data_IF_969688712313
#
_entry.id   IF_969688712313
#
_cell.length_a   1.000
_cell.length_b   1.000
_cell.length_c   1.000
_cell.angle_alpha   90.00
_cell.angle_beta   90.00
_cell.angle_gamma   90.00
#
_symmetry.space_group_name_H-M   'P 1'
#
loop_
_entity.id
_entity.type
_entity.pdbx_description
1 polymer ?
#
# COMPACT_ATOMS: atom_id res chain seq x y z
N UNK A 1 35.57 2.08 3.92
CA UNK A 1 35.04 0.87 2.96
C UNK A 1 34.83 1.47 1.71
N UNK A 2 34.79 0.83 0.76
CA UNK A 2 34.75 1.46 -0.56
C UNK A 2 33.66 0.68 -1.18
N UNK A 3 32.82 1.28 -2.08
CA UNK A 3 31.24 0.68 -2.65
C UNK A 3 31.12 -0.54 -2.88
N UNK A 4 32.50 -1.23 -3.44
CA UNK A 4 32.62 -1.96 -4.01
C UNK A 4 32.73 -3.31 -2.53
N UNK A 5 33.38 -2.88 -1.85
CA UNK A 5 33.38 -3.88 -0.88
C UNK A 5 32.28 -3.97 0.05
N UNK A 6 31.20 -2.74 0.45
CA UNK A 6 29.65 -2.77 0.99
C UNK A 6 29.18 -3.82 -0.19
N UNK A 7 29.22 -3.56 -1.53
CA UNK A 7 28.41 -4.69 -1.98
C UNK A 7 28.65 -5.96 -2.49
N UNK A 8 29.95 -6.25 -1.81
CA UNK A 8 30.37 -7.71 -1.97
C UNK A 8 29.89 -8.26 -0.39
N UNK A 9 30.27 -6.81 0.89
CA UNK A 9 30.04 -7.86 2.19
C UNK A 9 28.25 -8.07 2.05
N UNK A 10 27.32 -7.21 1.18
CA UNK A 10 26.02 -7.52 2.11
C UNK A 10 25.54 -8.14 0.42
N UNK A 11 26.17 -8.38 -0.41
CA UNK A 11 25.45 -9.47 -1.17
C UNK A 11 24.08 -8.46 -2.15
N UNK A 12 24.97 -7.20 -2.24
CA UNK A 12 24.33 -6.22 -3.60
C UNK A 12 24.69 -6.13 -4.80
N UNK A 13 23.90 -6.77 -5.86
CA UNK A 13 24.32 -7.13 -7.01
C UNK A 13 23.63 -5.91 -7.83
N UNK A 14 24.38 -5.55 -8.57
CA UNK A 14 23.91 -4.34 -9.75
C UNK A 14 25.09 -3.11 -9.78
N UNK A 15 25.29 -2.41 -11.12
CA UNK A 15 26.36 -1.63 -11.33
C UNK A 15 25.04 -0.23 -11.87
N UNK A 16 23.75 0.16 -11.74
CA UNK A 16 23.50 0.99 -12.44
C UNK A 16 23.52 2.18 -11.06
N UNK A 17 23.69 3.32 -12.30
CA UNK A 17 23.91 5.33 -11.31
C UNK A 17 23.08 5.40 -10.07
N UNK A 18 21.64 4.61 -10.18
CA UNK A 18 20.48 5.26 -9.33
C UNK A 18 20.76 4.34 -8.25
N UNK A 19 20.83 3.03 -8.41
CA UNK A 19 21.68 1.92 -6.99
C UNK A 19 22.53 2.48 -6.43
N UNK A 20 23.68 2.83 -7.15
CA UNK A 20 25.15 3.34 -6.53
C UNK A 20 24.99 4.71 -5.85
N UNK A 21 23.94 5.73 -6.65
CA UNK A 21 23.64 6.72 -5.50
C UNK A 21 23.40 6.69 -4.60
N UNK A 22 22.03 5.81 -4.41
CA UNK A 22 21.60 5.21 -3.42
C UNK A 22 22.47 4.48 -2.36
N UNK A 23 23.01 3.84 -2.47
CA UNK A 23 23.93 2.80 -1.47
C UNK A 23 25.13 4.52 -1.25
N UNK A 24 25.29 5.30 -1.78
CA UNK A 24 26.41 6.06 -1.60
C UNK A 24 25.94 6.51 -0.44
N UNK A 25 24.75 7.40 -0.52
CA UNK A 25 23.53 8.60 0.46
C UNK A 25 23.83 7.16 1.64
N UNK A 26 23.42 5.93 1.74
CA UNK A 26 22.98 5.13 3.22
C UNK A 26 24.39 5.04 3.52
N UNK A 27 25.79 5.37 2.94
CA UNK A 27 27.15 4.82 3.25
C UNK A 27 27.16 6.16 4.17
N UNK A 28 27.31 7.28 3.57
CA UNK A 28 27.23 8.65 4.20
C UNK A 28 26.37 8.95 5.37
N UNK A 29 25.04 7.96 5.73
CA UNK A 29 24.18 8.63 6.63
C UNK A 29 24.34 8.21 7.54
N UNK A 30 25.19 6.69 7.27
CA UNK A 30 25.29 5.79 8.18
C UNK A 30 26.35 6.20 9.49
N UNK A 31 27.26 7.31 9.38
CA UNK A 31 27.95 7.71 10.43
C UNK A 31 27.09 8.41 10.84
N UNK A 32 26.26 9.17 10.94
CA UNK A 32 24.95 9.65 11.71
C UNK A 32 23.83 9.39 12.41
N UNK A 33 23.49 10.28 13.78
CA UNK A 33 22.30 9.50 14.16
C UNK A 33 20.88 9.92 13.79
N UNK A 34 21.15 10.81 12.23
CA UNK A 34 19.67 10.93 12.09
C UNK A 34 18.63 9.88 11.32
N UNK A 35 17.47 9.72 11.30
CA UNK A 35 16.43 8.54 11.13
C UNK A 35 16.70 8.89 9.79
N UNK A 36 16.25 7.57 8.82
CA UNK A 36 16.71 7.18 7.90
C UNK A 36 14.83 6.81 7.26
N UNK A 37 15.01 7.38 5.67
CA UNK A 37 13.82 6.88 5.39
C UNK A 37 13.63 6.68 4.18
N UNK A 38 13.76 4.84 4.15
CA UNK A 38 13.98 4.01 2.89
C UNK A 38 12.50 3.95 1.85
N UNK A 39 12.40 4.56 0.64
CA UNK A 39 11.08 4.80 -0.03
C UNK A 39 11.88 3.76 -0.98
N UNK A 40 10.81 3.23 -1.55
CA UNK A 40 11.08 2.12 -2.78
C UNK A 40 9.48 0.82 -3.22
N UNK A 41 9.89 0.74 -3.89
CA UNK A 41 8.80 -0.46 -4.39
C UNK A 41 8.96 -1.89 -3.04
N UNK A 42 7.91 -2.86 -3.17
CA UNK A 42 8.01 -3.93 -2.34
C UNK A 42 8.74 -4.56 -3.25
N UNK A 43 9.51 -5.87 -2.72
CA UNK A 43 11.00 -6.83 -2.71
C UNK A 43 12.30 -5.85 -3.38
N UNK A 44 12.00 -4.14 -3.18
CA UNK A 44 13.21 -3.93 -4.21
C UNK A 44 14.12 -3.94 -3.30
N UNK A 45 14.53 -3.99 -1.91
CA UNK A 45 15.63 -4.65 -1.50
C UNK A 45 15.75 -3.47 0.11
N UNK A 46 15.06 -2.98 0.30
CA UNK A 46 15.12 -1.94 1.27
C UNK A 46 15.50 -2.26 2.59
N UNK A 47 15.41 -3.61 3.12
CA UNK A 47 15.73 -3.87 3.87
C UNK A 47 17.41 -4.21 4.32
N UNK A 48 18.07 -4.56 3.23
CA UNK A 48 19.52 -4.70 2.83
C UNK A 48 19.71 -3.46 3.12
N UNK A 49 19.32 -1.96 2.68
CA UNK A 49 20.01 -0.52 3.02
C UNK A 49 19.95 -0.22 4.60
N UNK A 50 18.99 -0.66 5.22
CA UNK A 50 19.06 -0.91 6.63
C UNK A 50 20.03 -1.33 6.94
N UNK A 51 20.48 -2.76 7.13
CA UNK A 51 21.51 -3.40 7.49
C UNK A 51 22.99 -3.42 7.09
N UNK A 52 23.14 -2.31 5.90
CA UNK A 52 23.86 -1.65 5.47
C UNK A 52 24.76 -0.21 6.43
N UNK A 53 23.51 0.59 6.62
CA UNK A 53 23.39 2.01 7.47
C UNK A 53 23.73 1.03 8.86
N UNK A 54 22.96 0.27 9.22
CA UNK A 54 23.38 -0.01 10.97
C UNK A 54 25.06 -0.63 11.29
N UNK A 55 25.19 -1.33 10.01
CA UNK A 55 26.62 -2.05 10.21
C UNK A 55 27.83 -0.94 10.20
N UNK A 56 27.72 0.13 9.19
CA UNK A 56 28.62 1.21 9.00
C UNK A 56 28.34 2.15 10.39
N UNK A 57 27.32 1.65 11.24
CA UNK A 57 26.89 2.96 12.25
C UNK A 57 27.94 3.23 12.89
N UNK A 58 28.08 3.90 14.19
CA UNK A 58 28.42 3.61 15.37
C UNK A 58 27.88 2.77 15.96
N UNK A 59 26.84 2.53 16.13
CA UNK A 59 26.06 1.68 16.91
C UNK A 59 26.02 -0.14 16.30
N UNK A 60 27.18 -0.47 15.52
CA UNK A 60 27.18 -1.46 14.66
C UNK A 60 27.57 -2.88 15.57
N UNK A 61 27.51 -2.27 16.70
CA UNK A 61 27.95 -3.31 18.10
C UNK A 61 26.84 -3.64 18.91
N UNK A 62 25.85 -2.75 18.57
CA UNK A 62 24.37 -2.54 19.28
C UNK A 62 23.36 -3.80 18.53
N UNK A 63 22.25 -3.88 19.50
CA UNK A 63 21.16 -4.91 18.86
C UNK A 63 20.66 -3.97 17.49
N UNK A 64 20.00 -5.04 16.53
CA UNK A 64 19.79 -4.65 15.42
C UNK A 64 18.65 -5.45 15.14
N UNK A 65 17.14 -4.27 15.58
CA UNK A 65 15.55 -5.36 15.27
C UNK A 65 14.86 -4.83 13.74
N UNK A 66 14.44 -5.49 13.08
CA UNK A 66 13.93 -5.14 12.19
C UNK A 66 12.20 -6.50 12.34
N UNK A 67 11.47 -4.69 12.11
CA UNK A 67 10.42 -5.41 11.98
C UNK A 67 9.11 -4.85 11.41
N UNK A 68 8.15 -5.80 10.76
CA UNK A 68 7.74 -5.32 9.55
C UNK A 68 6.26 -5.15 10.36
N UNK A 69 5.77 -3.61 10.34
CA UNK A 69 4.61 -3.06 10.41
C UNK A 69 3.22 -3.52 10.02
N UNK A 70 3.35 -3.78 8.68
CA UNK A 70 2.21 -4.66 8.25
C UNK A 70 1.63 -5.90 8.54
N UNK A 71 2.82 -6.74 8.93
CA UNK A 71 2.74 -8.24 9.60
C UNK A 71 2.10 -8.38 11.03
N UNK A 72 2.19 -7.23 11.88
CA UNK A 72 1.75 -6.77 13.86
C UNK A 72 0.37 -6.66 13.47
N UNK A 73 -0.31 -7.37 14.19
CA UNK A 73 -2.26 -7.42 13.87
C UNK A 73 -2.01 -6.02 14.93
N UNK A 74 -3.21 -5.10 14.09
CA UNK A 74 -3.58 -4.04 15.14
C UNK A 74 -3.63 -3.77 16.64
N UNK A 75 -4.25 -4.92 16.92
CA UNK A 75 -4.55 -5.07 18.55
C UNK A 75 -3.62 -5.84 18.84
N UNK A 76 -1.96 -6.07 18.86
CA UNK A 76 -1.10 -6.15 19.76
C UNK A 76 0.62 -5.40 19.08
N UNK A 77 0.30 -4.35 18.07
CA UNK A 77 1.54 -3.87 17.70
C UNK A 77 1.60 -3.25 18.33
N UNK A 78 0.60 -2.08 19.59
CA UNK A 78 1.43 -1.40 20.24
C UNK A 78 2.29 -2.10 21.52
N UNK A 79 2.19 -3.20 21.78
CA UNK A 79 1.77 -4.24 23.32
C UNK A 79 3.47 -4.75 22.74
N UNK A 80 3.77 -5.03 21.53
CA UNK A 80 5.44 -5.86 20.46
C UNK A 80 6.00 -4.76 20.43
N UNK A 81 5.46 -3.36 20.15
CA UNK A 81 6.46 -2.30 20.16
C UNK A 81 7.04 -1.58 21.26
N UNK A 82 6.02 -1.28 22.21
CA UNK A 82 6.25 -0.33 23.47
C UNK A 82 6.12 -1.28 25.05
N UNK A 83 5.92 -2.37 24.25
CA UNK A 83 5.66 -3.87 25.96
C UNK A 83 4.12 -3.29 26.56
N UNK A 84 4.07 -4.52 27.59
CA UNK A 84 2.54 -3.97 28.46
C UNK A 84 2.97 -4.46 29.96
N UNK A 85 2.53 -4.04 30.45
CA UNK A 85 2.52 -4.50 31.97
C UNK A 85 1.45 -5.80 32.33
N UNK A 86 1.71 -6.19 33.17
CA UNK A 86 0.54 -7.15 33.52
C UNK A 86 -0.59 -6.98 34.34
N UNK A 87 -1.49 -7.54 32.79
CA UNK A 87 -2.99 -6.93 33.27
C UNK A 87 -3.39 -6.02 32.10
N UNK A 88 -2.81 -5.45 31.61
CA UNK A 88 -2.53 -4.08 30.35
C UNK A 88 -3.88 -4.86 29.58
N UNK A 89 -4.29 -6.07 29.40
CA UNK A 89 -5.21 -6.33 28.63
C UNK A 89 -5.93 -7.88 28.68
N UNK A 90 -7.09 -8.62 28.24
CA UNK A 90 -7.02 -9.92 28.22
C UNK A 90 -6.40 -10.52 28.20
N UNK A 91 -5.54 -11.45 28.53
CA UNK A 91 -4.24 -12.59 28.39
C UNK A 91 -2.73 -12.00 28.44
N UNK A 92 -2.92 -10.59 29.47
CA UNK A 92 -1.47 -10.42 30.24
C UNK A 92 -0.99 -10.95 31.13
N UNK A 93 -0.64 -11.80 31.30
CA UNK A 93 0.32 -12.95 32.50
C UNK A 93 0.80 -12.20 32.98
N UNK A 94 1.64 -11.68 32.31
CA UNK A 94 2.96 -11.05 32.81
C UNK A 94 3.70 -10.20 32.13
N UNK A 95 4.93 -8.45 32.48
CA UNK A 95 4.97 -8.09 32.64
C UNK A 95 6.23 -8.53 30.79
N UNK A 96 5.96 -7.73 29.78
CA UNK A 96 6.89 -8.26 28.61
C UNK A 96 7.52 -6.63 27.95
N UNK A 97 8.81 -6.69 27.67
CA UNK A 97 9.14 -5.96 26.98
C UNK A 97 9.08 -5.85 25.99
N UNK A 98 8.98 -4.36 25.10
CA UNK A 98 8.25 -4.42 23.78
C UNK A 98 10.11 -4.04 22.93
N UNK A 99 9.92 -3.57 21.95
CA UNK A 99 10.87 -4.05 20.93
C UNK A 99 11.90 -2.34 21.27
N UNK A 100 11.14 -1.29 21.43
CA UNK A 100 11.98 0.02 21.59
C UNK A 100 12.50 -0.32 23.02
N UNK A 101 12.62 -0.79 24.16
CA UNK A 101 13.29 -1.25 25.37
C UNK A 101 14.35 -2.45 24.95
N UNK A 102 14.51 -3.43 24.07
CA UNK A 102 15.10 -4.55 23.85
C UNK A 102 15.88 -3.46 22.54
N UNK A 103 15.87 -3.00 22.20
CA UNK A 103 17.00 -2.27 20.80
C UNK A 103 17.74 -1.09 21.34
N UNK A 104 17.46 -0.73 23.07
CA UNK A 104 18.26 0.23 24.22
C UNK A 104 19.75 0.21 23.19
N UNK A 105 20.48 1.20 23.09
CA UNK A 105 22.00 1.25 22.45
C UNK A 105 22.05 1.09 21.25
N UNK A 106 21.07 0.40 20.36
CA UNK A 106 21.12 0.07 18.96
C UNK A 106 20.14 0.47 17.92
N UNK A 107 19.44 0.25 16.74
CA UNK A 107 18.85 0.08 15.75
C UNK A 107 17.56 -0.49 15.66
N UNK A 108 16.57 0.42 15.43
CA UNK A 108 15.10 0.00 14.61
C UNK A 108 15.09 0.30 13.22
N UNK A 109 14.64 -0.87 12.79
CA UNK A 109 14.43 -0.73 11.35
C UNK A 109 12.56 -0.96 11.50
N UNK A 110 11.69 -0.30 11.24
CA UNK A 110 10.21 -0.55 10.45
C UNK A 110 9.90 -0.16 9.05
N UNK A 111 9.86 -1.87 8.72
CA UNK A 111 9.50 -1.49 7.44
C UNK A 111 8.11 -1.42 7.00
N UNK A 112 7.24 -0.87 6.33
CA UNK A 112 6.03 -0.81 5.87
C UNK A 112 5.67 0.24 6.87
N UNK A 113 6.45 1.23 7.33
CA UNK A 113 5.92 2.20 8.42
C UNK A 113 4.31 2.61 7.94
N UNK A 114 4.04 3.10 6.84
CA UNK A 114 2.67 3.18 6.49
C UNK A 114 1.54 2.56 6.75
N UNK A 115 2.12 1.39 7.02
CA UNK A 115 0.80 0.46 7.84
C UNK A 115 0.42 0.57 8.97
N UNK A 116 1.18 1.36 9.97
CA UNK A 116 1.21 1.61 11.56
C UNK A 116 0.05 2.64 11.58
N UNK A 117 -1.15 1.99 12.77
CA UNK A 117 -2.51 2.52 13.03
C UNK A 117 -2.30 3.92 13.39
N UNK A 118 -3.21 4.79 13.59
CA UNK A 118 -2.79 6.11 14.12
C UNK A 118 -2.44 6.31 15.49
N UNK A 119 -2.64 6.01 16.53
CA UNK A 119 -2.33 5.82 17.95
C UNK A 119 -1.08 5.08 17.81
N UNK A 120 -0.64 4.22 17.12
CA UNK A 120 1.33 3.88 17.01
C UNK A 120 1.78 5.13 16.46
N UNK A 121 1.31 5.53 15.65
CA UNK A 121 1.92 6.40 14.97
C UNK A 121 2.25 7.93 16.45
N UNK A 122 1.01 8.17 16.92
CA UNK A 122 1.53 9.34 17.96
C UNK A 122 2.55 8.63 19.47
N UNK A 123 2.40 7.19 19.34
CA UNK A 123 3.42 6.86 20.33
C UNK A 123 4.96 6.52 19.88
N UNK A 124 5.02 6.79 18.48
CA UNK A 124 6.21 6.66 17.47
C UNK A 124 6.96 7.79 17.93
N UNK A 125 5.89 8.75 17.38
CA UNK A 125 6.53 10.25 17.63
C UNK A 125 7.02 10.87 18.46
N UNK A 126 6.32 10.52 19.87
CA UNK A 126 7.18 10.77 20.89
C UNK A 126 8.43 9.91 21.18
N UNK A 127 8.64 8.81 20.76
CA UNK A 127 10.23 8.16 20.74
C UNK A 127 10.83 8.99 20.22
N UNK A 128 10.60 9.45 18.99
CA UNK A 128 11.41 10.71 18.09
C UNK A 128 11.71 11.20 18.34
N UNK A 129 11.06 11.82 19.22
CA UNK A 129 10.99 13.80 19.57
C UNK A 129 11.93 13.67 20.85
N UNK A 130 11.81 12.44 22.14
CA UNK A 130 12.05 12.97 23.57
C UNK A 130 12.59 11.62 23.91
N UNK A 131 12.89 10.77 22.74
CA UNK A 131 13.16 9.13 23.50
C UNK A 131 12.46 8.29 24.24
N UNK A 132 11.35 8.36 24.53
CA UNK A 132 10.33 8.25 25.78
C UNK A 132 9.44 7.59 25.16
N UNK A 133 8.71 6.68 25.64
CA UNK A 133 8.06 5.86 25.83
C UNK A 133 6.96 4.74 26.96
N UNK A 134 5.97 4.87 26.80
CA UNK A 134 5.15 4.56 27.92
C UNK A 134 4.79 2.88 27.44
N UNK A 135 4.57 2.10 28.27
CA UNK A 135 3.99 0.28 28.00
C UNK A 135 2.59 0.58 28.09
N UNK A 136 2.12 -0.43 27.67
CA UNK A 136 0.68 -0.75 27.52
C UNK A 136 0.15 -0.54 28.93
N UNK A 137 -1.43 -0.22 29.58
CA UNK A 137 -1.57 -0.86 30.71
C UNK A 137 -0.92 0.28 31.81
N UNK A 138 0.21 0.95 31.58
CA UNK A 138 1.23 1.51 32.44
C UNK A 138 1.53 3.37 32.37
N UNK A 139 1.29 3.78 33.45
CA UNK A 139 1.73 5.38 33.19
C UNK A 139 3.06 5.89 33.76
N UNK A 140 3.86 4.62 33.76
CA UNK A 140 5.45 4.91 33.93
C UNK A 140 6.29 5.43 32.50
N UNK A 141 6.86 6.12 32.27
CA UNK A 141 7.39 6.60 31.17
C UNK A 141 8.84 6.10 31.34
N UNK A 142 9.61 4.93 30.20
CA UNK A 142 10.87 4.89 29.86
C UNK A 142 11.17 5.43 28.95
N UNK A 143 12.53 5.68 29.46
CA UNK A 143 13.55 6.10 27.89
C UNK A 143 14.33 5.33 27.31
N UNK A 144 14.71 5.68 26.05
CA UNK A 144 15.31 4.85 25.22
C UNK A 144 16.09 5.54 24.53
N UNK A 145 17.11 4.87 23.79
CA UNK A 145 18.25 5.19 22.84
C UNK A 145 18.76 4.66 21.78
N UNK A 146 17.46 4.60 20.76
CA UNK A 146 17.46 4.37 19.58
C UNK A 146 17.34 5.10 18.30
N UNK A 147 18.37 4.60 17.43
CA UNK A 147 18.59 4.91 15.98
C UNK A 147 17.54 4.01 15.24
N UNK A 148 16.71 5.28 14.49
CA UNK A 148 15.41 5.00 14.05
C UNK A 148 15.74 5.02 12.26
N UNK A 149 15.36 3.48 11.67
CA UNK A 149 15.48 3.32 10.12
C UNK A 149 14.10 2.90 10.06
N UNK A 150 13.31 3.80 8.46
CA UNK A 150 12.27 3.41 8.47
C UNK A 150 11.93 3.34 6.74
N UNK A 151 11.18 2.07 6.48
CA UNK A 151 11.23 2.13 4.90
C UNK A 151 9.18 1.91 4.28
N UNK A 152 8.99 2.10 3.44
CA UNK A 152 8.06 1.75 3.08
C UNK A 152 7.95 2.16 1.56
N UNK A 153 6.76 1.13 1.16
CA UNK A 153 6.36 0.99 -0.58
C UNK A 153 5.14 2.35 -0.96
N UNK A 154 4.52 2.83 -0.04
CA UNK A 154 3.52 3.88 -0.01
C UNK A 154 4.23 5.28 -0.13
N UNK A 155 3.10 6.29 -1.04
CA UNK A 155 3.76 7.47 -0.68
C UNK A 155 2.99 8.04 0.56
N UNK A 156 3.77 8.20 1.52
CA UNK A 156 3.11 8.92 2.89
C UNK A 156 3.03 9.88 2.50
N UNK A 157 2.81 11.19 1.81
CA UNK A 157 2.19 12.15 1.48
C UNK A 157 0.89 11.69 0.74
N UNK A 158 0.38 11.12 0.03
CA UNK A 158 -0.74 10.95 -0.39
C UNK A 158 -1.32 10.16 0.81
N UNK A 159 -0.78 9.16 1.67
CA UNK A 159 -1.32 8.72 3.07
C UNK A 159 -1.71 9.77 4.02
N UNK A 160 -1.38 10.98 4.20
CA UNK A 160 -1.33 12.23 5.06
C UNK A 160 -2.94 13.12 4.49
N UNK A 161 -2.64 12.95 3.15
CA UNK A 161 -3.95 13.95 2.61
C UNK A 161 -5.15 12.66 2.74
N UNK A 162 -5.09 11.92 2.82
CA UNK A 162 -5.99 10.60 2.97
C UNK A 162 -6.38 10.36 4.13
N UNK A 163 -5.98 11.56 5.67
CA UNK A 163 -5.93 11.32 7.15
C UNK A 163 -5.90 9.52 7.59
N UNK A 164 -4.88 9.05 6.54
CA UNK A 164 -4.13 8.02 7.36
C UNK A 164 -2.63 7.97 8.07
N UNK A 165 -2.02 8.66 7.53
CA UNK A 165 -0.75 8.68 8.39
C UNK A 165 -0.86 10.68 9.08
N UNK A 166 0.08 10.70 10.06
CA UNK A 166 0.24 11.96 10.39
C UNK A 166 1.38 12.74 10.10
N UNK A 167 0.87 13.96 9.60
CA UNK A 167 1.79 14.95 9.37
C UNK A 167 2.96 15.12 10.18
N UNK A 168 2.65 15.31 11.20
CA UNK A 168 3.92 15.58 11.97
C UNK A 168 5.12 14.37 12.07
N UNK A 169 4.24 13.10 12.07
CA UNK A 169 5.24 12.39 12.33
C UNK A 169 6.08 11.75 10.74
N UNK A 170 5.09 12.13 9.40
CA UNK A 170 5.57 11.91 8.09
C UNK A 170 6.97 13.25 8.35
N UNK A 171 7.04 14.34 8.50
CA UNK A 171 8.08 15.60 8.64
C UNK A 171 9.70 14.89 9.61
N UNK A 172 9.67 14.02 10.29
CA UNK A 172 9.92 13.64 11.26
C UNK A 172 10.70 12.19 11.05
N UNK A 173 10.35 11.52 9.91
CA UNK A 173 10.77 10.53 8.99
C UNK A 173 11.29 11.08 8.41
N UNK A 174 10.65 12.02 7.56
CA UNK A 174 10.80 12.67 6.27
C UNK A 174 12.62 13.17 5.85
N UNK A 175 13.39 12.80 7.37
CA UNK A 175 14.43 13.53 7.43
C UNK A 175 15.29 13.31 6.26
N UNK A 176 15.76 12.39 6.18
CA UNK A 176 16.61 11.79 5.11
C UNK A 176 16.05 10.82 4.20
N UNK A 177 15.72 11.38 2.70
CA UNK A 177 15.18 10.52 2.42
C UNK A 177 16.19 9.32 1.63
N UNK A 178 16.00 8.01 0.95
CA UNK A 178 16.78 7.09 0.19
C UNK A 178 15.55 6.04 -0.61
N UNK A 179 16.03 6.91 -1.90
CA UNK A 179 15.13 6.40 -2.65
C UNK A 179 15.80 4.96 -3.65
N UNK A 180 15.40 3.56 -3.22
CA UNK A 180 15.54 3.01 -4.17
C UNK A 180 15.05 2.19 -5.27
N UNK A 181 16.06 2.30 -6.39
CA UNK A 181 15.10 2.30 -7.68
C UNK A 181 14.40 0.49 -7.91
N UNK A 182 13.61 0.54 -8.02
CA UNK A 182 13.02 -0.51 -8.98
C UNK A 182 13.66 -1.30 -9.61
N UNK A 183 12.93 -2.47 -9.94
CA UNK A 183 14.01 -3.20 -10.84
C UNK A 183 13.98 -2.76 -12.53
N UNK A 184 12.62 -2.29 -12.85
CA UNK A 184 12.68 -1.66 -14.49
C UNK A 184 13.47 -0.50 -14.99
N UNK A 185 14.34 0.22 -13.29
CA UNK A 185 14.85 1.38 -13.36
C UNK A 185 16.26 0.83 -13.87
N UNK A 186 16.68 -0.26 -13.56
CA UNK A 186 17.90 -1.05 -13.58
C UNK A 186 18.02 -2.22 -15.12
N UNK A 187 17.46 -2.36 -15.68
CA UNK A 187 17.14 -2.95 -16.49
C UNK A 187 18.76 -4.43 -16.90
N UNK A 188 20.20 -3.33 -16.70
CA UNK A 188 20.78 -3.56 -16.79
C UNK A 188 22.09 -5.12 -16.02
N UNK A 189 20.88 -4.98 -14.43
CA UNK A 189 21.20 -5.70 -12.87
C UNK A 189 20.60 -6.51 -13.17
N UNK A 190 19.35 -6.73 -14.07
CA UNK A 190 18.04 -7.73 -14.02
C UNK A 190 18.96 -9.23 -14.26
N UNK A 191 19.79 -9.44 -15.31
CA UNK A 191 20.38 -10.72 -16.10
C UNK A 191 21.57 -11.06 -15.31
N UNK A 192 21.75 -9.95 -14.48
CA UNK A 192 23.15 -10.55 -13.52
C UNK A 192 22.38 -11.02 -12.09
N UNK A 193 21.75 -10.75 -11.65
CA UNK A 193 20.74 -10.66 -10.50
C UNK A 193 20.41 -12.11 -10.80
N UNK A 194 19.39 -12.58 -12.01
CA UNK A 194 18.95 -14.00 -12.82
C UNK A 194 19.76 -14.48 -12.14
N UNK A 195 21.40 -14.85 -13.01
CA UNK A 195 22.21 -15.59 -13.05
C UNK A 195 22.56 -15.83 -11.90
N UNK A 196 22.74 -14.91 -10.58
CA UNK A 196 23.01 -15.01 -9.24
C UNK A 196 22.22 -16.19 -8.63
N UNK A 197 20.86 -15.65 -9.10
CA UNK A 197 20.17 -16.45 -8.50
C UNK A 197 19.58 -17.56 -8.90
N UNK A 198 19.79 -18.37 -9.78
CA UNK A 198 19.87 -19.46 -10.65
C UNK A 198 20.93 -19.74 -10.27
N UNK A 199 22.23 -19.50 -10.34
CA UNK A 199 23.73 -20.12 -9.66
C UNK A 199 23.23 -20.45 -8.67
N UNK A 200 22.60 -19.68 -7.32
CA UNK A 200 22.33 -19.88 -5.65
C UNK A 200 21.18 -21.23 -5.53
N UNK A 201 20.22 -21.34 -6.68
CA UNK A 201 19.44 -22.35 -6.81
C UNK A 201 20.53 -23.62 -7.33
N UNK A 202 21.14 -23.61 -8.49
CA UNK A 202 22.03 -24.77 -8.65
C UNK A 202 22.93 -25.25 -7.73
N UNK A 203 23.79 -24.84 -6.70
CA UNK A 203 23.58 -25.17 -5.53
C UNK A 203 23.25 -25.89 -4.54
N UNK A 204 21.89 -25.31 -4.29
CA UNK A 204 20.87 -25.56 -3.44
C UNK A 204 20.09 -27.04 -3.89
N UNK A 205 19.81 -27.42 -4.84
CA UNK A 205 19.09 -28.37 -5.21
C UNK A 205 19.99 -28.78 -6.06
N UNK A 206 21.30 -28.68 -6.09
CA UNK A 206 22.18 -29.91 -7.11
C UNK A 206 22.26 -30.17 -8.82
N UNK A 207 21.29 -29.56 -9.30
CA UNK A 207 21.25 -29.28 -10.51
C UNK A 207 22.21 -28.11 -11.07
N UNK A 208 21.92 -28.77 -12.66
CA UNK A 208 23.58 -28.48 -13.97
C UNK A 208 22.73 -26.46 -13.75
N UNK A 209 23.89 -25.51 -13.98
CA UNK A 209 23.82 -24.59 -13.86
C UNK A 209 23.21 -23.88 -15.05
N UNK A 210 22.33 -23.41 -15.02
CA UNK A 210 21.54 -22.60 -16.30
C UNK A 210 22.15 -21.59 -17.08
N UNK A 211 21.96 -21.69 -18.41
CA UNK A 211 22.63 -20.39 -19.43
C UNK A 211 20.93 -19.94 -20.03
N UNK A 212 20.93 -18.38 -19.94
CA UNK A 212 20.32 -17.85 -20.92
C UNK A 212 20.87 -17.47 -22.22
N UNK A 213 19.66 -17.78 -22.94
CA UNK A 213 19.76 -17.41 -23.88
C UNK A 213 19.99 -15.54 -24.51
N UNK A 214 20.71 -15.26 -25.41
CA UNK A 214 20.02 -13.75 -25.69
C UNK A 214 18.77 -13.29 -25.79
N UNK A 215 17.69 -13.86 -26.77
CA UNK A 215 16.48 -13.37 -26.52
C UNK A 215 16.11 -13.71 -25.28
N UNK A 216 16.19 -14.32 -23.90
CA UNK A 216 15.80 -14.63 -22.98
C UNK A 216 16.45 -13.53 -21.74
N UNK A 217 17.42 -13.13 -22.03
CA UNK A 217 18.17 -11.47 -21.23
C UNK A 217 16.93 -10.58 -21.62
N UNK A 218 16.95 -10.82 -22.97
CA UNK A 218 15.56 -9.55 -23.54
C UNK A 218 14.86 -9.28 -22.87
N UNK A 219 14.25 -10.43 -22.58
CA UNK A 219 12.93 -10.29 -22.40
C UNK A 219 12.83 -9.87 -20.82
N UNK A 220 13.78 -10.53 -20.28
CA UNK A 220 14.02 -10.49 -18.84
C UNK A 220 14.16 -8.59 -18.43
N UNK A 221 15.42 -8.17 -19.32
CA UNK A 221 15.10 -6.49 -19.01
C UNK A 221 14.18 -5.88 -19.36
N UNK A 222 13.37 -6.12 -20.43
CA UNK A 222 12.19 -5.36 -21.02
C UNK A 222 11.34 -5.64 -20.31
N UNK A 223 10.79 -6.97 -19.08
CA UNK A 223 9.97 -7.15 -18.48
C UNK A 223 9.75 -5.95 -16.82
N UNK A 224 8.55 -5.28 -16.63
CA UNK A 224 8.15 -4.96 -15.79
C UNK A 224 8.85 -4.79 -14.47
N UNK A 225 8.27 -6.40 -13.83
CA UNK A 225 9.02 -6.66 -12.65
C UNK A 225 8.01 -5.98 -11.89
N UNK A 226 7.32 -6.59 -11.42
CA UNK A 226 6.33 -5.49 -10.61
C UNK A 226 6.14 -6.17 -8.89
N UNK A 227 7.02 -7.18 -8.86
CA UNK A 227 7.53 -8.20 -7.57
C UNK A 227 9.10 -7.98 -6.92
N UNK A 228 9.49 -6.62 -8.22
CA UNK A 228 11.30 -6.52 -8.39
C UNK A 228 12.30 -7.61 -8.00
N UNK A 229 12.67 -7.50 -6.81
CA UNK A 229 14.46 -8.52 -6.80
C UNK A 229 13.07 -9.75 -6.13
N UNK A 230 12.28 -9.74 -5.57
CA UNK A 230 11.88 -10.94 -4.37
C UNK A 230 11.11 -11.67 -6.12
N UNK A 231 10.12 -11.02 -6.92
CA UNK A 231 9.49 -11.47 -7.97
C UNK A 231 11.00 -12.31 -8.95
N UNK A 232 11.53 -11.64 -8.81
CA UNK A 232 13.18 -12.06 -10.12
C UNK A 232 13.50 -13.26 -9.25
N UNK A 233 13.76 -13.46 -8.11
CA UNK A 233 14.77 -14.83 -7.76
C UNK A 233 13.70 -15.39 -7.06
N UNK A 234 12.25 -15.59 -7.23
CA UNK A 234 11.30 -16.65 -7.07
C UNK A 234 11.27 -17.09 -8.70
N UNK A 235 11.16 -16.47 -9.92
CA UNK A 235 10.80 -17.32 -11.22
C UNK A 235 12.59 -17.59 -11.42
N UNK A 236 13.55 -17.08 -10.90
CA UNK A 236 14.92 -17.75 -11.15
C UNK A 236 15.05 -19.24 -10.50
N UNK A 237 14.98 -19.30 -9.39
CA UNK A 237 14.35 -20.40 -7.97
C UNK A 237 13.36 -21.63 -9.25
N UNK A 238 12.14 -20.87 -9.45
CA UNK A 238 11.60 -22.23 -10.23
C UNK A 238 12.14 -22.81 -11.41
N UNK A 239 12.39 -21.72 -12.32
CA UNK A 239 12.97 -22.17 -13.78
C UNK A 239 14.00 -23.02 -13.81
N UNK A 240 15.40 -22.86 -12.22
CA UNK A 240 16.47 -23.48 -11.81
C UNK A 240 15.67 -25.76 -11.29
N UNK A 241 14.44 -25.39 -10.99
CA UNK A 241 14.50 -26.26 -10.58
C UNK A 241 13.18 -27.41 -11.54
N UNK A 242 12.30 -26.42 -12.54
CA UNK A 242 11.40 -27.34 -12.95
C UNK A 242 11.45 -27.60 -14.50
N UNK A 243 12.81 -26.36 -14.75
CA UNK A 243 13.10 -27.07 -15.95
C UNK A 243 14.51 -28.06 -16.30
N UNK A 244 14.24 -29.11 -17.41
CA UNK A 244 15.54 -29.71 -17.41
C UNK A 244 16.52 -29.07 -18.61
N UNK A 245 17.76 -28.87 -18.15
CA UNK A 245 18.77 -28.82 -19.51
C UNK A 245 19.38 -27.31 -19.06
N UNK A 246 20.44 -27.16 -19.49
CA UNK A 246 21.28 -26.04 -19.39
C UNK A 246 20.39 -24.82 -20.20
N UNK A 247 19.84 -24.31 -20.97
CA UNK A 247 19.55 -23.54 -21.40
C UNK A 247 18.10 -23.02 -21.92
N UNK A 248 18.06 -22.13 -21.50
CA UNK A 248 17.01 -21.43 -21.13
C UNK A 248 16.34 -20.40 -21.94
N UNK A 249 15.55 -20.38 -23.23
CA UNK A 249 14.90 -19.83 -24.53
C UNK A 249 14.34 -18.88 -23.59
N UNK A 250 13.85 -17.64 -24.47
CA UNK A 250 12.71 -17.01 -24.22
C UNK A 250 11.10 -17.57 -23.62
N UNK A 251 11.04 -18.75 -24.73
CA UNK A 251 9.47 -19.28 -24.70
C UNK A 251 10.09 -20.04 -23.38
N UNK A 252 10.72 -21.07 -23.15
CA UNK A 252 10.80 -21.56 -21.47
C UNK A 252 10.44 -20.33 -20.54
N UNK A 253 10.86 -19.05 -20.47
CA UNK A 253 10.90 -18.21 -19.50
C UNK A 253 9.58 -17.32 -19.80
N UNK A 254 8.82 -16.90 -20.75
CA UNK A 254 7.56 -16.86 -20.71
C UNK A 254 6.61 -17.70 -20.46
N UNK A 255 6.50 -19.11 -19.71
CA UNK A 255 5.50 -19.89 -18.88
C UNK A 255 5.59 -19.60 -17.63
N UNK A 256 6.80 -18.76 -16.93
CA UNK A 256 6.97 -18.25 -15.70
C UNK A 256 6.66 -17.14 -15.52
N UNK A 257 6.75 -15.86 -16.60
CA UNK A 257 5.94 -14.80 -16.52
C UNK A 257 4.59 -14.67 -16.59
N UNK A 258 4.36 -14.36 -15.03
CA UNK A 258 3.10 -13.52 -15.32
C UNK A 258 2.44 -12.68 -16.35
N UNK A 259 1.43 -13.38 -17.48
CA UNK A 259 0.68 -12.89 -18.65
C UNK A 259 0.39 -11.66 -17.77
N UNK A 260 0.59 -10.11 -18.58
CA UNK A 260 -0.06 -9.20 -18.30
C UNK A 260 -1.74 -9.37 -18.45
N UNK A 261 -2.34 -9.21 -17.67
CA UNK A 261 -3.78 -8.69 -17.81
C UNK A 261 -3.39 -7.31 -18.36
N UNK A 262 -3.46 -7.19 -19.35
CA UNK A 262 -3.59 -6.58 -20.60
C UNK A 262 -4.46 -5.77 -19.95
N UNK A 263 -5.31 -4.48 -19.21
CA UNK A 263 -6.17 -4.09 -18.36
C UNK A 263 -6.57 -3.65 -19.98
N UNK A 264 -7.32 -4.11 -20.58
CA UNK A 264 -8.43 -3.99 -22.01
C UNK A 264 -9.55 -2.94 -21.49
N UNK A 265 -9.15 -1.84 -19.90
CA UNK A 265 -9.82 -0.95 -20.18
C UNK A 265 -9.68 -0.62 -21.36
N UNK A 266 -10.45 0.00 -21.82
CA UNK A 266 -10.79 1.04 -23.04
C UNK A 266 -9.97 2.71 -22.07
N UNK A 267 -8.84 2.64 -22.79
CA UNK A 267 -8.30 4.11 -22.92
C UNK A 267 -9.43 5.13 -22.57
N UNK A 268 -9.60 5.37 -21.97
CA UNK A 268 -10.47 6.60 -21.62
C UNK A 268 -10.02 7.58 -22.00
N UNK A 269 -10.04 8.06 -23.03
CA UNK A 269 -9.43 9.32 -23.95
C UNK A 269 -9.43 10.34 -22.92
N UNK A 270 -8.31 10.90 -21.99
CA UNK A 270 -8.11 12.09 -21.41
C UNK A 270 -8.36 13.12 -22.70
N UNK A 271 -9.21 13.86 -23.09
CA UNK A 271 -8.95 15.24 -23.95
C UNK A 271 -8.25 15.70 -23.01
N UNK A 272 -7.43 16.57 -23.53
CA UNK A 272 -6.61 17.74 -22.82
C UNK A 272 -7.44 18.93 -23.18
N UNK A 273 -7.96 19.44 -21.59
CA UNK A 273 -8.39 20.63 -22.05
C UNK A 273 -9.55 20.73 -20.70
N UNK A 274 -9.31 21.30 -19.92
CA UNK A 274 -10.08 21.97 -18.66
C UNK A 274 -10.28 21.08 -17.31
N UNK A 275 -9.70 20.94 -16.34
CA UNK A 275 -10.17 20.56 -15.13
C UNK A 275 -11.45 20.91 -14.87
N UNK A 276 -12.32 19.58 -14.48
CA UNK A 276 -13.87 19.75 -14.38
C UNK A 276 -13.91 18.71 -13.10
N UNK A 277 -13.92 18.60 -12.11
CA UNK A 277 -14.11 17.44 -11.31
C UNK A 277 -15.46 16.87 -11.55
N UNK A 278 -15.19 15.73 -12.58
CA UNK A 278 -16.07 14.67 -12.67
C UNK A 278 -16.72 14.18 -11.80
N UNK A 279 -17.52 14.50 -11.02
CA UNK A 279 -17.90 13.65 -9.86
C UNK A 279 -17.71 11.95 -10.07
N UNK A 280 -17.28 11.17 -9.00
CA UNK A 280 -17.78 9.53 -9.78
C UNK A 280 -19.44 9.41 -9.78
N UNK A 281 -20.30 10.34 -9.78
CA UNK A 281 -22.11 10.14 -10.15
C UNK A 281 -21.80 10.70 -11.68
N UNK A 282 -21.24 11.09 -12.39
CA UNK A 282 -21.11 11.20 -13.74
C UNK A 282 -20.66 10.45 -14.50
N UNK A 283 -19.84 9.45 -13.81
CA UNK A 283 -19.09 8.67 -14.47
C UNK A 283 -20.26 7.63 -14.30
N UNK A 284 -20.96 7.19 -13.47
CA UNK A 284 -21.92 5.97 -12.89
C UNK A 284 -23.15 6.38 -13.69
N UNK A 285 -23.56 7.76 -14.21
CA UNK A 285 -24.92 8.04 -14.86
C UNK A 285 -24.41 7.88 -16.23
N UNK A 286 -23.46 7.80 -16.47
CA UNK A 286 -22.63 7.70 -18.33
C UNK A 286 -22.82 6.07 -18.31
N UNK A 287 -22.32 5.00 -17.45
CA UNK A 287 -22.38 3.48 -17.77
C UNK A 287 -23.98 3.25 -17.78
N UNK A 288 -24.70 4.12 -16.81
CA UNK A 288 -26.20 3.27 -16.93
C UNK A 288 -26.75 3.76 -18.04
N UNK A 289 -26.18 5.00 -18.58
CA UNK A 289 -26.54 5.48 -19.55
C UNK A 289 -26.25 3.98 -20.77
N UNK A 290 -25.24 3.75 -21.34
CA UNK A 290 -24.96 2.77 -21.61
C UNK A 290 -25.54 1.46 -22.08
N UNK A 291 -25.64 0.86 -20.60
CA UNK A 291 -26.17 0.11 -20.02
C UNK A 291 -27.86 -0.07 -20.66
N UNK A 292 -28.74 1.06 -20.43
CA UNK A 292 -29.79 1.16 -20.63
C UNK A 292 -30.16 1.27 -22.58
N UNK A 293 -28.98 1.64 -23.25
CA UNK A 293 -29.12 1.84 -24.84
C UNK A 293 -28.71 -0.03 -25.05
N UNK A 294 -27.89 -0.29 -24.56
CA UNK A 294 -27.20 -1.83 -24.87
C UNK A 294 -28.54 -2.81 -24.59
N UNK A 295 -29.72 -2.84 -24.11
CA UNK A 295 -30.37 -3.60 -23.22
C UNK A 295 -31.37 -3.06 -24.28
N UNK A 296 -31.69 -1.68 -24.51
CA UNK A 296 -32.67 -1.63 -25.68
C UNK A 296 -32.50 -2.32 -27.05
N UNK A 297 -31.15 -2.30 -27.60
CA UNK A 297 -30.72 -2.47 -28.63
C UNK A 297 -31.05 -4.63 -28.76
N UNK A 298 -30.67 -5.11 -27.92
CA UNK A 298 -30.85 -6.67 -27.61
C UNK A 298 -32.11 -6.77 -27.24
N UNK A 299 -33.20 -5.69 -26.99
CA UNK A 299 -34.53 -5.79 -27.04
C UNK A 299 -35.08 -6.09 -27.88
N UNK A 300 -34.52 -4.96 -29.08
CA UNK A 300 -34.83 -5.04 -30.47
C UNK A 300 -34.77 -6.14 -31.09
N UNK A 301 -33.47 -6.67 -30.84
CA UNK A 301 -32.90 -7.90 -31.66
C UNK A 301 -33.57 -9.15 -31.29
N UNK A 302 -34.22 -9.49 -29.88
CA UNK A 302 -34.94 -10.34 -29.23
C UNK A 302 -36.46 -10.36 -30.21
N UNK A 303 -37.19 -8.95 -30.55
CA UNK A 303 -38.42 -8.51 -30.68
C UNK A 303 -38.23 -9.37 -32.19
N UNK A 304 -37.06 -8.84 -33.15
CA UNK A 304 -36.86 -8.89 -34.57
C UNK A 304 -36.72 -10.47 -34.56
N UNK A 305 -36.03 -11.61 -33.73
CA UNK A 305 -35.99 -12.63 -33.73
C UNK A 305 -37.35 -13.65 -33.51
N UNK A 306 -38.31 -12.61 -32.55
CA UNK A 306 -39.95 -13.20 -32.29
C UNK A 306 -40.38 -13.10 -33.64
N UNK A 307 -40.97 -12.41 -34.70
CA UNK A 307 -41.32 -11.68 -35.50
C UNK A 307 -41.30 -12.76 -36.16
N UNK A 308 -39.75 -12.73 -36.62
CA UNK A 308 -39.91 -13.66 -38.03
C UNK A 308 -40.09 -15.29 -37.67
N UNK A 309 -39.77 -15.41 -36.11
CA UNK A 309 -40.78 -17.01 -36.02
C UNK A 309 -42.52 -17.26 -35.94
N UNK A 310 -42.89 -15.92 -36.19
CA UNK A 310 -44.74 -16.49 -36.81
C UNK A 310 -44.69 -16.59 -38.63
N UNK A 311 -43.80 -16.86 -38.84
CA UNK A 311 -43.97 -17.12 -40.18
C UNK A 311 -43.65 -18.95 -40.52
N UNK A 312 -43.67 -19.72 -39.32
CA UNK A 312 -43.75 -21.13 -39.89
C UNK A 312 -45.16 -22.10 -38.86
N UNK A 313 -46.05 -21.90 -39.73
CA UNK A 313 -47.40 -22.87 -39.31
C UNK A 313 -47.24 -23.76 -38.80
N UNK A 314 -47.95 -24.45 -37.72
CA UNK A 314 -48.26 -25.82 -37.21
C UNK A 314 -47.64 -26.65 -35.92
N UNK A 315 -47.79 -26.53 -35.10
CA UNK A 315 -48.22 -27.25 -33.89
C UNK A 315 -49.02 -26.59 -32.37
N UNK A 316 -50.18 -26.34 -32.28
CA UNK A 316 -51.51 -26.22 -31.37
C UNK A 316 -50.90 -27.31 -30.27
N UNK A 317 -50.48 -26.88 -29.21
CA UNK A 317 -51.19 -27.49 -27.59
C UNK A 317 -51.19 -26.70 -26.72
N UNK A 318 -52.24 -27.12 -26.01
CA UNK A 318 -53.00 -25.89 -24.91
C UNK A 318 -52.45 -26.44 -23.97
N UNK A 319 -51.33 -25.34 -23.20
CA UNK A 319 -51.05 -24.57 -21.84
C UNK A 319 -49.77 -24.26 -21.79
N UNK A 320 -49.74 -23.02 -22.25
CA UNK A 320 -48.72 -21.74 -21.64
C UNK A 320 -49.18 -20.96 -20.91
N UNK A 321 -48.88 -20.38 -19.92
CA UNK A 321 -49.65 -18.75 -19.49
C UNK A 321 -48.64 -17.93 -19.89
N UNK A 322 -49.59 -16.90 -20.48
CA UNK A 322 -49.76 -15.45 -21.04
C UNK A 322 -48.49 -14.60 -20.46
N UNK A 323 -47.24 -14.64 -21.02
CA UNK A 323 -46.50 -13.48 -20.39
C UNK A 323 -47.22 -11.96 -21.07
N UNK A 324 -48.29 -11.72 -21.02
CA UNK A 324 -49.08 -10.62 -21.39
C UNK A 324 -49.63 -9.20 -20.59
N UNK A 325 -48.70 -9.40 -19.17
CA UNK A 325 -48.89 -8.69 -18.00
C UNK A 325 -47.94 -7.67 -17.28
N UNK A 326 -47.13 -7.57 -18.35
CA UNK A 326 -46.25 -6.40 -17.90
C UNK A 326 -45.39 -5.64 -18.96
N UNK A 327 -46.57 -5.06 -19.56
CA UNK A 327 -46.48 -3.87 -20.54
C UNK A 327 -46.74 -2.82 -20.30
N UNK A 328 -46.26 -1.49 -19.96
CA UNK A 328 -46.95 -0.80 -19.39
C UNK A 328 -47.30 0.10 -20.78
N UNK A 329 -48.04 0.36 -21.63
CA UNK A 329 -48.30 1.36 -23.02
C UNK A 329 -48.31 2.80 -22.40
N UNK A 330 -46.52 3.14 -22.98
CA UNK A 330 -46.61 4.46 -23.07
C UNK A 330 -47.58 4.93 -24.23
N UNK A 331 -48.40 5.91 -23.79
CA UNK A 331 -48.88 6.53 -24.45
C UNK A 331 -47.77 7.65 -24.98
N UNK A 332 -47.95 7.70 -26.55
CA UNK A 332 -47.39 8.93 -27.47
C UNK A 332 -47.98 9.96 -27.44
N UNK A 333 -47.64 11.47 -27.03
CA UNK A 333 -47.58 12.51 -27.22
C UNK A 333 -46.78 13.41 -27.05
N UNK A 334 -46.56 13.85 -28.12
CA UNK A 334 -44.94 15.11 -27.99
C UNK A 334 -45.67 16.47 -27.18
N UNK A 335 -44.97 17.19 -27.16
CA UNK A 335 -45.06 18.50 -27.05
C UNK A 335 -43.81 18.92 -26.52
N UNK A 336 -42.47 19.49 -27.12
CA UNK A 336 -41.48 20.45 -26.78
C UNK A 336 -42.23 21.53 -26.65
N UNK A 337 -41.63 22.46 -25.80
CA UNK A 337 -41.65 23.87 -25.53
C UNK A 337 -41.61 24.29 -24.06
N UNK A 338 -40.75 25.22 -23.69
CA UNK A 338 -40.83 25.46 -22.47
C UNK A 338 -40.21 25.02 -20.86
N UNK A 339 -39.36 25.45 -20.82
CA UNK A 339 -38.83 25.91 -19.62
C UNK A 339 -37.20 26.25 -19.13
N UNK A 340 -37.13 27.68 -19.76
CA UNK A 340 -35.71 28.34 -19.68
C UNK A 340 -36.54 29.54 -18.74
N UNK A 341 -35.93 29.80 -17.49
CA UNK A 341 -35.40 30.98 -16.17
C UNK A 341 -36.76 31.21 -15.24
N UNK A 342 -36.11 30.83 -14.18
CA UNK A 342 -35.87 31.48 -13.16
C UNK A 342 -35.92 30.76 -11.63
N UNK A 343 -33.91 31.37 -11.41
CA UNK A 343 -34.09 31.96 -9.72
C UNK A 343 -34.73 33.45 -9.27
N UNK A 344 -34.59 33.59 -8.85
CA UNK A 344 -34.19 33.22 -7.49
C UNK A 344 -35.18 33.44 -5.97
N UNK A 345 -34.99 32.74 -4.61
CA UNK A 345 -35.31 33.35 -3.29
C UNK A 345 -36.31 32.29 -2.56
N UNK A 346 -35.82 32.38 -1.40
CA UNK A 346 -36.64 31.86 -0.04
C UNK A 346 -38.03 30.70 0.30
N UNK A 347 -37.31 29.82 1.26
CA UNK A 347 -37.77 30.24 2.54
C UNK A 347 -36.83 29.41 3.48
N UNK A 348 -36.93 29.85 4.37
CA UNK A 348 -36.55 28.77 5.74
C UNK A 348 -38.02 28.23 6.01
N UNK A 349 -37.48 27.30 7.25
CA UNK A 349 -38.75 25.69 8.07
C UNK A 349 -39.09 24.95 7.58
N UNK A 350 -37.96 23.34 8.33
CA UNK A 350 -38.35 22.96 9.27
C UNK A 350 -37.89 21.95 9.76
N UNK A 351 -36.69 22.26 10.82
CA UNK A 351 -35.99 20.94 11.84
C UNK A 351 -37.01 20.89 12.87
N UNK A 352 -37.68 20.16 13.38
CA UNK A 352 -38.48 19.84 14.42
C UNK A 352 -37.25 19.19 15.52
N UNK A 353 -37.08 20.28 16.55
CA UNK A 353 -36.01 19.63 17.11
C UNK A 353 -36.88 18.51 18.07
N UNK A 354 -36.49 17.10 18.38
CA UNK A 354 -37.01 16.51 19.53
C UNK A 354 -36.10 16.87 20.55
N UNK A 355 -36.74 17.50 22.12
CA UNK A 355 -35.92 17.46 22.94
C UNK A 355 -36.65 16.29 23.91
N UNK A 356 -35.69 15.93 24.57
CA UNK A 356 -35.59 14.60 25.43
C UNK A 356 -35.36 15.23 26.51
N UNK A 357 -36.32 15.84 27.34
CA UNK A 357 -35.83 16.01 29.16
C UNK A 357 -35.89 14.88 29.77
N UNK A 358 -34.58 14.52 30.42
CA UNK A 358 -34.35 14.63 31.45
C UNK A 358 -34.29 15.45 32.92
N UNK A 359 -35.27 14.92 33.68
CA UNK A 359 -34.95 15.91 35.25
C UNK A 359 -33.97 14.82 36.05
N UNK A 360 -33.73 16.08 37.27
CA UNK A 360 -33.64 15.76 38.47
C UNK A 360 -31.89 15.38 38.60
N UNK A 361 -30.83 16.32 39.30
CA UNK A 361 -31.17 16.66 40.41
C UNK A 361 -29.54 17.96 41.07
N UNK A 362 -29.93 18.57 41.75
CA UNK A 362 -29.39 19.63 42.46
C UNK A 362 -28.13 18.82 43.02
N UNK A 363 -26.97 20.00 42.77
CA UNK A 363 -25.76 19.51 43.73
C UNK A 363 -25.04 21.01 43.69
N UNK A 364 -25.09 21.98 44.61
CA UNK A 364 -24.35 23.18 44.92
C UNK A 364 -23.04 22.57 45.05
N UNK A 365 -21.77 23.31 44.73
CA UNK A 365 -20.58 23.43 45.91
C UNK A 365 -19.29 24.02 45.07
N UNK A 366 -19.58 24.90 45.28
CA UNK A 366 -17.89 25.84 45.10
C UNK A 366 -16.93 26.47 44.43
N UNK A 367 -17.06 27.76 44.31
CA UNK A 367 -16.31 28.63 43.41
C UNK A 367 -14.62 28.17 44.54
N UNK A 368 -13.82 27.84 44.24
CA UNK A 368 -12.43 28.27 45.36
C UNK A 368 -11.10 29.22 44.37
N UNK A 369 -11.35 30.40 44.50
CA UNK A 369 -10.16 31.49 43.63
C UNK A 369 -9.51 30.88 44.70
N UNK A 370 -7.82 30.70 44.19
CA UNK A 370 -6.70 30.98 44.36
C UNK A 370 -6.00 31.92 43.90
N UNK A 371 -5.87 32.68 44.88
CA UNK A 371 -4.97 34.30 44.72
C UNK A 371 -2.94 33.38 44.56
N UNK A 372 -2.75 34.57 43.55
CA UNK A 372 -1.45 34.30 43.46
C UNK A 372 -0.84 34.76 44.96
N UNK A 373 0.44 35.09 45.62
CA UNK A 373 1.54 35.00 46.20
C UNK A 373 2.72 35.16 45.43
N UNK A 374 3.39 36.15 44.95
CA UNK A 374 4.56 36.48 45.11
C UNK A 374 4.96 37.37 46.21
N UNK A 375 6.14 36.57 46.83
CA UNK A 375 7.40 37.35 47.69
C UNK A 375 8.66 36.28 47.64
N UNK A 376 9.78 37.12 47.35
CA UNK A 376 11.12 36.93 47.72
C UNK A 376 11.90 36.09 46.80
#
# INVERSE_FOLDING_TARGET
>A
MDLQQVKQRFGIIGNSAKLNYALQTAMRVASTELTVYIQGESGSGKESFSKIIHHLSPRKHGPFIAINCGALPEGTINSELFGHDKGAFTGAVDNRKGYFESANGGTIFLDEVGELPLETQSRLLRVLENGEFIRVGSSKVQKTDVRLITATNRDLMTEVERDKFREDLYYRLATLPIAVPPLRERPGDVALLFQKFAFDASEKYRNEMMELSMDAEQLLMNYRWPGNIRQLKNIAEQVSVLEEGPHISADILRKYLPERAENNLPALYKAEGKESDVSERDIFYKVLIDLKKDVSELRKVVFGMLENSEQTEEFREPNKPSITRFIPQESNQADTSDFISNSPNDTEEMYQHVVIEDKDSVGEHEVLSLEVKEEE
#
